data_IF_903475544514
#
_entry.id   IF_903475544514
#
_cell.length_a   1.000
_cell.length_b   1.000
_cell.length_c   1.000
_cell.angle_alpha   90.00
_cell.angle_beta   90.00
_cell.angle_gamma   90.00
#
_symmetry.space_group_name_H-M   'P 1'
#
loop_
_entity.id
_entity.type
_entity.pdbx_description
1 polymer ?
#
# COMPACT_ATOMS: atom_id res chain seq x y z
N UNK A 1 -2.93 10.26 -8.70
CA UNK A 1 -1.62 9.92 -9.01
C UNK A 1 -0.37 10.59 -8.44
N UNK A 2 -0.71 11.73 -9.02
CA UNK A 2 0.24 12.94 -8.77
C UNK A 2 0.35 13.29 -7.22
N UNK A 3 -0.73 13.32 -6.16
CA UNK A 3 -0.60 13.78 -5.14
C UNK A 3 0.46 12.27 -4.08
N UNK A 4 0.63 11.29 -4.76
CA UNK A 4 1.34 10.10 -3.97
C UNK A 4 3.00 10.31 -4.18
N UNK A 5 3.34 11.09 -5.07
CA UNK A 5 5.01 11.56 -4.98
C UNK A 5 4.90 12.56 -4.45
N UNK A 6 3.87 13.76 -3.77
CA UNK A 6 4.43 14.81 -2.81
C UNK A 6 4.03 14.28 -1.26
N UNK A 7 5.69 14.44 -0.61
CA UNK A 7 5.97 14.27 0.90
C UNK A 7 4.97 14.83 1.87
N UNK A 8 4.62 16.01 1.10
CA UNK A 8 3.99 16.52 2.68
C UNK A 8 2.42 16.08 2.48
N UNK A 9 2.00 15.64 1.56
CA UNK A 9 0.74 14.95 1.64
C UNK A 9 0.84 13.83 1.77
N UNK A 10 1.26 13.11 1.56
CA UNK A 10 1.45 11.77 2.46
C UNK A 10 1.45 11.57 4.24
N UNK A 11 2.70 12.83 4.27
CA UNK A 11 2.47 13.05 5.73
C UNK A 11 1.43 13.32 6.91
N UNK A 12 0.82 14.32 5.93
CA UNK A 12 -0.31 14.80 6.28
C UNK A 12 -1.46 14.03 6.13
N UNK A 13 -1.63 12.68 5.88
CA UNK A 13 -2.43 11.92 5.90
C UNK A 13 -2.84 10.93 6.62
N UNK A 14 -1.16 10.84 7.76
CA UNK A 14 -0.54 10.15 8.78
C UNK A 14 0.27 8.90 8.28
N UNK A 15 0.56 8.85 6.73
CA UNK A 15 1.37 7.90 6.99
C UNK A 15 2.85 7.71 7.46
N UNK A 16 3.34 6.87 8.30
CA UNK A 16 4.77 6.61 8.95
C UNK A 16 5.93 6.05 8.00
N UNK A 17 6.55 7.00 7.61
CA UNK A 17 7.76 6.04 6.68
C UNK A 17 8.84 7.47 6.85
N UNK A 18 9.73 6.20 6.70
CA UNK A 18 11.20 6.77 6.74
C UNK A 18 11.96 6.89 5.58
N UNK A 19 11.71 6.51 4.61
CA UNK A 19 12.29 7.24 3.01
C UNK A 19 12.22 8.52 3.02
N UNK A 20 13.42 9.01 2.34
CA UNK A 20 13.69 10.23 1.89
C UNK A 20 13.06 10.65 0.54
N UNK A 21 12.39 9.66 -0.21
CA UNK A 21 12.62 9.85 -1.41
C UNK A 21 11.09 9.58 -1.80
N UNK A 22 10.11 9.98 -2.73
CA UNK A 22 9.17 9.80 -3.16
C UNK A 22 8.75 9.97 -4.31
N UNK A 23 8.62 9.17 -5.28
CA UNK A 23 7.72 7.65 -5.37
C UNK A 23 8.73 6.94 -5.22
N UNK A 24 7.95 5.83 -4.52
CA UNK A 24 9.00 4.48 -3.89
C UNK A 24 8.89 3.50 -5.04
N UNK A 25 9.61 3.88 -5.93
CA UNK A 25 9.67 2.63 -7.21
C UNK A 25 10.67 1.02 -6.63
N UNK A 26 10.19 -0.19 -6.93
CA UNK A 26 11.06 -1.63 -6.87
C UNK A 26 11.01 -1.86 -8.17
N UNK A 27 11.96 -2.78 -8.23
CA UNK A 27 12.27 -4.04 -9.35
C UNK A 27 11.27 -4.82 -9.21
N UNK A 28 11.73 -5.27 -11.25
CA UNK A 28 10.30 -6.47 -11.46
C UNK A 28 10.41 -7.46 -10.19
N UNK A 29 11.57 -8.21 -10.12
CA UNK A 29 11.45 -9.40 -9.22
C UNK A 29 10.39 -8.80 -7.84
N UNK A 30 10.52 -7.74 -7.39
CA UNK A 30 9.12 -7.67 -5.80
C UNK A 30 7.65 -8.25 -6.55
N UNK A 31 7.71 -8.16 -7.90
CA UNK A 31 6.56 -9.11 -8.35
C UNK A 31 6.00 -10.52 -7.73
N UNK A 32 7.11 -11.28 -7.90
CA UNK A 32 7.09 -12.47 -7.73
C UNK A 32 6.95 -12.95 -6.23
N UNK A 33 7.08 -12.27 -5.37
CA UNK A 33 7.52 -12.70 -4.04
C UNK A 33 5.69 -13.04 -3.40
N UNK A 34 6.20 -14.44 -2.95
CA UNK A 34 5.07 -15.54 -3.06
C UNK A 34 4.99 -15.59 -1.39
N UNK A 35 6.48 -15.51 -0.70
CA UNK A 35 6.43 -15.63 0.97
C UNK A 35 6.58 -14.22 1.47
N UNK A 36 5.35 -14.16 2.58
CA UNK A 36 4.95 -12.58 3.66
C UNK A 36 6.78 -12.24 4.29
N UNK A 37 7.22 -13.24 4.63
CA UNK A 37 8.65 -13.06 5.41
C UNK A 37 9.52 -12.15 4.05
N UNK A 38 9.70 -12.55 3.10
CA UNK A 38 10.34 -11.85 1.94
C UNK A 38 9.89 -10.59 1.93
N UNK A 39 8.51 -10.22 1.26
CA UNK A 39 8.12 -9.22 1.17
C UNK A 39 8.06 -7.76 2.41
N UNK A 40 7.91 -8.59 3.69
CA UNK A 40 8.52 -7.95 4.96
C UNK A 40 9.75 -7.13 4.64
N UNK A 41 11.03 -8.34 4.71
CA UNK A 41 11.84 -7.89 4.44
C UNK A 41 12.88 -6.52 3.47
N UNK A 42 11.96 -6.72 2.27
CA UNK A 42 12.01 -5.60 1.92
C UNK A 42 11.05 -4.20 1.99
N UNK A 43 10.08 -4.28 2.60
CA UNK A 43 9.37 -3.42 3.12
C UNK A 43 10.02 -2.69 4.22
N UNK A 44 10.87 -3.48 5.21
CA UNK A 44 11.55 -2.84 6.20
C UNK A 44 12.62 -2.23 5.51
N UNK A 45 14.00 -2.71 4.60
CA UNK A 45 14.91 -1.90 3.69
C UNK A 45 14.64 -0.83 2.83
N UNK A 46 13.28 -0.67 2.56
CA UNK A 46 12.61 0.45 2.21
C UNK A 46 12.43 1.61 3.08
N UNK A 47 12.03 1.20 4.09
CA UNK A 47 11.79 2.00 5.42
C UNK A 47 10.42 2.57 5.30
N UNK A 48 9.47 1.83 5.06
CA UNK A 48 8.04 1.54 5.08
C UNK A 48 7.31 0.90 5.88
N UNK A 49 7.91 -0.05 6.33
CA UNK A 49 7.96 -0.82 7.73
C UNK A 49 7.28 -0.27 9.03
N UNK A 50 7.32 0.85 9.12
CA UNK A 50 6.40 1.76 10.48
C UNK A 50 5.33 2.05 10.09
N UNK A 51 4.78 2.15 8.55
CA UNK A 51 3.42 2.16 8.33
C UNK A 51 2.69 0.93 8.77
N UNK A 52 3.35 -0.01 8.09
CA UNK A 52 2.38 -1.34 8.45
C UNK A 52 2.70 -1.49 9.72
N UNK A 53 3.26 -1.10 10.93
CA UNK A 53 3.45 -1.63 12.07
C UNK A 53 2.11 -0.43 12.92
N UNK A 54 2.18 0.68 12.02
CA UNK A 54 1.02 1.55 12.46
C UNK A 54 -0.34 0.85 12.43
N UNK A 55 -0.59 0.26 10.72
CA UNK A 55 -1.64 -0.22 10.72
C UNK A 55 -1.96 -1.39 11.44
N UNK A 56 -1.23 -2.30 12.09
CA UNK A 56 -1.31 -3.54 13.36
C UNK A 56 -1.52 -2.77 14.16
N UNK A 57 -1.12 -1.90 15.15
CA UNK A 57 -1.66 -1.27 15.96
C UNK A 57 -2.98 -0.63 16.46
N UNK A 58 -2.92 0.25 15.18
CA UNK A 58 -4.61 0.62 14.75
C UNK A 58 -5.44 -0.04 14.49
N UNK A 59 -5.34 -1.09 14.19
CA UNK A 59 -6.52 -2.44 14.29
C UNK A 59 -7.19 -2.06 15.45
N UNK A 60 -8.46 -2.13 15.29
CA UNK A 60 -9.69 -1.90 16.78
C UNK A 60 -10.52 -2.78 16.34
N UNK A 61 -11.71 -2.92 17.48
CA UNK A 61 -12.84 -3.20 17.50
C UNK A 61 -13.77 -2.15 16.96
N UNK A 62 -14.50 -2.38 16.18
CA UNK A 62 -15.67 -0.92 15.54
C UNK A 62 -16.74 -1.38 16.48
N UNK A 63 -16.87 0.27 17.06
CA UNK A 63 -17.66 0.70 18.14
C UNK A 63 -19.06 0.33 17.49
N UNK A 64 -20.10 -0.09 18.62
CA UNK A 64 -21.56 0.11 18.05
C UNK A 64 -22.00 -1.03 17.37
N UNK A 65 -23.24 -1.17 16.48
CA UNK A 65 -23.51 -2.63 16.27
C UNK A 65 -23.10 -2.92 14.72
N UNK A 66 -21.90 -2.27 14.16
CA UNK A 66 -21.46 -2.80 13.10
C UNK A 66 -20.35 -4.19 13.55
N UNK A 67 -20.07 -4.68 14.91
CA UNK A 67 -19.57 -5.66 15.37
C UNK A 67 -20.26 -6.82 14.73
N UNK A 68 -21.56 -6.87 15.06
CA UNK A 68 -22.55 -7.94 15.07
C UNK A 68 -22.81 -8.21 13.78
N UNK A 69 -22.55 -7.45 12.59
CA UNK A 69 -22.98 -7.83 11.07
C UNK A 69 -21.79 -7.96 10.48
N UNK A 70 -20.82 -8.80 10.95
CA UNK A 70 -19.58 -9.21 10.33
C UNK A 70 -18.55 -8.06 10.33
N UNK A 71 -18.46 -6.69 10.68
CA UNK A 71 -17.80 -5.75 10.63
C UNK A 71 -16.67 -5.63 11.57
N UNK A 72 -16.09 -6.76 12.29
CA UNK A 72 -15.61 -6.16 13.75
C UNK A 72 -14.76 -5.30 13.56
N UNK A 73 -13.34 -5.53 12.90
CA UNK A 73 -12.21 -4.82 12.87
C UNK A 73 -12.54 -3.61 12.25
N UNK A 74 -11.35 -2.40 12.40
CA UNK A 74 -11.66 -1.40 11.77
C UNK A 74 -9.74 -1.06 11.95
N UNK A 75 -9.59 -1.64 10.47
CA UNK A 75 -8.10 -1.40 10.12
C UNK A 75 -8.03 -0.07 9.32
N UNK A 76 -6.63 0.71 9.94
CA UNK A 76 -6.29 1.94 8.98
C UNK A 76 -6.03 1.30 7.87
N UNK A 77 -5.89 2.30 6.76
CA UNK A 77 -4.83 1.61 5.28
C UNK A 77 -3.55 2.22 5.44
N UNK A 78 -2.83 1.65 5.12
CA UNK A 78 -1.36 1.29 4.97
C UNK A 78 -1.30 1.32 3.33
N UNK A 79 -0.10 1.19 3.23
CA UNK A 79 1.10 1.38 1.65
C UNK A 79 -0.32 0.40 0.82
N UNK A 80 0.31 0.80 -0.11
CA UNK A 80 -0.68 0.23 -1.56
C UNK A 80 0.36 0.07 -2.47
N UNK A 81 1.04 -1.18 -3.28
CA UNK A 81 1.45 -1.92 -3.99
C UNK A 81 0.90 -2.03 -5.00
N UNK A 82 1.34 -1.14 -6.10
CA UNK A 82 1.31 -0.72 -7.25
C UNK A 82 1.67 -1.76 -8.31
N UNK A 83 1.23 -2.55 -8.93
CA UNK A 83 2.16 -3.60 -9.59
C UNK A 83 1.69 -4.17 -11.22
N UNK A 84 2.46 -4.15 -12.11
CA UNK A 84 1.98 -4.57 -13.85
C UNK A 84 1.14 -5.71 -13.84
N UNK A 85 1.86 -6.59 -13.26
CA UNK A 85 1.29 -8.10 -13.13
C UNK A 85 1.07 -8.52 -11.75
N UNK A 86 0.19 -9.45 -11.68
CA UNK A 86 0.06 -10.14 -9.92
C UNK A 86 0.84 -11.54 -10.33
N UNK A 87 2.52 -11.49 -10.41
CA UNK A 87 3.05 -13.10 -9.67
C UNK A 87 3.16 -13.60 -8.77
N UNK A 88 2.45 -13.43 -7.90
CA UNK A 88 2.09 -13.92 -6.55
C UNK A 88 2.50 -13.36 -5.15
N UNK A 89 2.60 -11.69 -5.73
CA UNK A 89 2.98 -10.55 -4.84
C UNK A 89 1.50 -10.39 -4.04
N UNK A 90 0.66 -10.33 -4.39
CA UNK A 90 -1.19 -10.49 -3.70
C UNK A 90 -0.96 -11.54 -2.66
N UNK A 91 -0.79 -12.59 -2.90
CA UNK A 91 -0.41 -13.70 -2.36
C UNK A 91 0.66 -13.83 -0.92
N UNK A 92 1.95 -13.12 -1.28
CA UNK A 92 2.81 -12.59 -0.24
C UNK A 92 2.42 -11.50 0.41
N UNK A 93 2.05 -10.38 0.45
CA UNK A 93 1.61 -9.16 0.79
C UNK A 93 -0.21 -9.37 1.74
N UNK A 94 -1.03 -10.25 1.08
CA UNK A 94 -2.34 -10.33 1.78
C UNK A 94 -2.40 -10.19 3.31
N UNK A 95 -1.22 -10.51 4.04
CA UNK A 95 -1.45 -10.98 5.33
C UNK A 95 -0.94 -9.94 6.07
N UNK A 96 -0.17 -9.12 5.58
CA UNK A 96 0.37 -7.93 5.92
C UNK A 96 -0.41 -6.35 5.96
N UNK A 97 -1.15 -6.46 7.56
CA UNK A 97 -1.52 -5.45 7.93
C UNK A 97 -1.79 -3.80 7.08
N UNK A 98 -2.83 -3.73 7.17
CA UNK A 98 -2.91 -2.05 6.36
C UNK A 98 -2.22 -2.41 4.75
N UNK A 99 -1.50 -3.25 4.55
CA UNK A 99 -1.20 -3.11 2.83
C UNK A 99 -2.17 -3.67 1.92
N UNK A 100 -1.99 -2.48 0.60
CA UNK A 100 -3.08 -3.57 -0.55
C UNK A 100 -2.13 -3.66 -1.64
N UNK A 101 -2.37 -4.74 -2.53
CA UNK A 101 -2.27 -4.89 -3.94
C UNK A 101 -2.58 -5.10 -4.86
N UNK A 102 -2.56 -3.76 -6.07
CA UNK A 102 -3.07 -3.91 -6.94
C UNK A 102 -2.69 -3.93 -8.57
N UNK A 103 -3.10 -4.20 -9.10
CA UNK A 103 -2.57 -4.08 -10.70
C UNK A 103 -2.63 -2.82 -10.95
N UNK A 104 -2.03 -1.93 -12.03
CA UNK A 104 -2.12 -1.10 -12.87
C UNK A 104 -3.50 -0.86 -13.50
N UNK A 105 -3.68 -1.70 -13.98
CA UNK A 105 -4.95 -1.33 -14.83
C UNK A 105 -6.25 -1.35 -13.85
N UNK A 106 -6.39 -2.17 -13.00
CA UNK A 106 -7.29 -2.19 -11.90
C UNK A 106 -7.39 -1.01 -10.79
N UNK A 107 -6.28 -0.13 -10.74
CA UNK A 107 -6.14 0.80 -10.30
C UNK A 107 -7.20 1.68 -10.48
N UNK A 108 -7.96 2.49 -9.37
CA UNK A 108 -9.12 3.07 -8.99
C UNK A 108 -8.79 4.23 -7.80
N UNK A 109 -9.47 5.16 -7.77
CA UNK A 109 -9.47 6.11 -6.96
C UNK A 109 -9.63 6.09 -5.39
N UNK A 110 -10.63 5.24 -4.97
CA UNK A 110 -11.31 4.42 -3.75
C UNK A 110 -9.82 3.25 -3.00
N UNK A 111 -8.72 3.14 -4.13
CA UNK A 111 -7.88 2.80 -3.47
C UNK A 111 -6.70 3.92 -3.42
N UNK A 112 -6.44 4.46 -4.37
CA UNK A 112 -5.58 5.82 -4.24
C UNK A 112 -5.92 7.42 -3.11
N UNK A 113 -7.40 6.95 -3.07
CA UNK A 113 -7.60 8.23 -1.99
C UNK A 113 -8.63 7.70 -1.04
N UNK A 114 -8.66 6.26 -0.04
CA UNK A 114 -9.71 5.85 0.79
C UNK A 114 -10.01 6.98 1.41
N UNK A 115 -11.56 7.21 1.40
CA UNK A 115 -12.24 8.23 2.19
C UNK A 115 -12.24 9.43 1.71
N UNK A 116 -11.70 9.75 0.30
CA UNK A 116 -12.00 10.95 -0.41
C UNK A 116 -10.43 11.42 -0.33
N UNK A 117 -9.90 11.43 0.49
CA UNK A 117 -8.61 12.20 1.38
C UNK A 117 -7.34 11.20 -0.14
N UNK A 118 -6.42 12.32 -0.64
CA UNK A 118 -5.38 11.79 -0.98
C UNK A 118 -4.43 11.91 -0.62
N UNK A 119 -2.91 11.52 -1.39
CA UNK A 119 -1.66 11.16 -0.60
C UNK A 119 -1.64 9.69 -0.01
N UNK A 120 -2.08 8.67 -0.65
CA UNK A 120 -2.05 7.42 0.04
C UNK A 120 0.03 7.41 -0.03
N UNK A 121 0.33 6.57 0.51
CA UNK A 121 1.69 5.95 0.70
C UNK A 121 1.69 5.05 -0.33
N UNK A 122 2.12 5.28 -1.67
CA UNK A 122 2.21 4.12 -3.03
C UNK A 122 3.74 4.13 -2.71
N UNK A 123 3.97 2.50 -3.10
CA UNK A 123 4.93 2.05 -3.92
C UNK A 123 4.50 0.73 -5.03
N UNK A 124 5.48 1.67 -6.34
CA UNK A 124 5.54 1.42 -7.65
C UNK A 124 6.44 0.35 -8.66
N UNK A 125 6.03 -0.80 -8.52
CA UNK A 125 6.99 -1.60 -9.74
C UNK A 125 7.44 -1.14 -10.95
N UNK A 126 8.41 -1.10 -11.43
CA UNK A 126 9.26 -0.80 -12.44
C UNK A 126 8.22 -0.77 -13.85
N UNK A 127 8.05 -1.78 -14.03
CA UNK A 127 7.08 -2.22 -15.27
C UNK A 127 5.43 -1.42 -15.15
N UNK A 128 5.23 -1.65 -13.79
CA UNK A 128 3.64 -0.74 -13.26
C UNK A 128 4.24 0.59 -14.00
N UNK A 129 5.27 1.59 -13.90
CA UNK A 129 4.87 3.26 -14.22
C UNK A 129 5.29 2.85 -15.78
N UNK A 130 6.32 1.80 -16.30
CA UNK A 130 6.18 1.87 -17.79
C UNK A 130 4.48 1.64 -18.24
N UNK A 131 3.67 0.85 -17.83
CA UNK A 131 2.29 0.61 -18.15
C UNK A 131 1.52 1.93 -17.84
N UNK A 132 2.34 2.67 -17.30
CA UNK A 132 0.78 3.78 -16.34
C UNK A 132 1.22 4.69 -17.92
N UNK A 133 2.70 4.95 -18.04
CA UNK A 133 3.08 6.01 -19.44
C UNK A 133 2.38 5.39 -20.50
N UNK A 134 2.33 4.27 -20.64
CA UNK A 134 1.73 3.80 -22.36
C UNK A 134 0.47 3.84 -22.18
N UNK A 135 -0.39 3.91 -20.44
CA UNK A 135 -1.82 4.50 -20.86
C UNK A 135 -2.15 5.93 -21.10
N UNK A 136 -1.03 6.87 -21.04
CA UNK A 136 -1.04 8.42 -21.28
C UNK A 136 -1.62 8.30 -23.26
#
# INVERSE_FOLDING_TARGET
IASTSNKDLVLARGHRFKSSELPLVVVREFEGLKKTSEVKSVLQRLGVWSDVERAKKGTKIRAGKGKRRGRRYREPRGPLIVVAEDRGIRLGARNLPGVEVVEVKELNVEKLAPGGVPGRLTIWSEPAIQALEALK
#
